data_IF_808707294414
#
_entry.id   IF_808707294414
#
_cell.length_a   1.000
_cell.length_b   1.000
_cell.length_c   1.000
_cell.angle_alpha   90.00
_cell.angle_beta   90.00
_cell.angle_gamma   90.00
#
_symmetry.space_group_name_H-M   'P 1'
#
loop_
_entity.id
_entity.type
_entity.pdbx_description
1 polymer ?
#
# COMPACT_ATOMS: atom_id res chain seq x y z
N UNK A 1 18.84 8.64 10.49
CA UNK A 1 18.56 7.69 9.29
C UNK A 1 17.02 7.53 9.23
N UNK A 2 16.20 7.45 7.80
CA UNK A 2 15.14 7.29 7.59
C UNK A 2 14.71 6.17 8.24
N UNK A 3 13.71 5.86 9.07
CA UNK A 3 12.78 4.74 9.45
C UNK A 3 12.33 3.71 8.23
N UNK A 4 11.91 3.10 8.71
CA UNK A 4 11.67 1.91 7.90
C UNK A 4 10.50 2.25 6.86
N UNK A 5 9.36 2.25 8.26
CA UNK A 5 8.70 3.44 7.48
C UNK A 5 8.58 4.27 6.44
N UNK A 6 9.13 4.88 6.97
CA UNK A 6 9.56 5.84 6.01
C UNK A 6 10.23 5.87 4.46
N UNK A 7 11.04 4.75 4.76
CA UNK A 7 11.37 3.81 3.52
C UNK A 7 10.21 3.67 1.85
N UNK A 8 9.54 2.68 3.11
CA UNK A 8 7.80 2.33 2.31
C UNK A 8 7.04 2.92 1.32
N UNK A 9 6.98 4.32 2.59
CA UNK A 9 6.23 5.28 1.79
C UNK A 9 7.04 5.98 0.70
N UNK A 10 8.07 6.23 0.80
CA UNK A 10 9.18 6.92 -0.05
C UNK A 10 9.37 5.90 -1.30
N UNK A 11 9.51 4.66 -1.56
CA UNK A 11 8.92 4.16 -2.38
C UNK A 11 7.99 4.07 -2.87
N UNK A 12 6.58 3.95 -2.12
CA UNK A 12 5.41 3.89 -2.83
C UNK A 12 5.01 5.29 -3.48
N UNK A 13 5.64 6.43 -2.60
CA UNK A 13 5.02 7.92 -3.46
C UNK A 13 6.48 7.99 -4.66
N UNK A 14 7.20 7.37 -4.46
CA UNK A 14 8.46 7.06 -6.08
C UNK A 14 7.64 6.78 -6.93
N UNK A 15 6.86 5.31 -6.77
CA UNK A 15 6.00 4.80 -8.23
C UNK A 15 4.94 5.82 -8.53
N UNK A 16 4.05 6.26 -7.26
CA UNK A 16 3.34 7.14 -7.94
C UNK A 16 3.39 8.15 -8.88
N UNK A 17 4.58 8.62 -8.09
CA UNK A 17 5.06 10.11 -9.13
C UNK A 17 5.69 9.85 -10.05
N UNK A 18 6.53 8.93 -10.56
CA UNK A 18 6.98 8.09 -11.69
C UNK A 18 6.09 7.99 -12.45
N UNK A 19 4.80 7.22 -12.26
CA UNK A 19 3.62 6.73 -12.96
C UNK A 19 3.07 8.14 -13.22
N UNK A 20 2.88 9.07 -12.77
CA UNK A 20 2.33 10.21 -13.13
C UNK A 20 3.39 10.82 -14.25
N UNK A 21 4.46 11.55 -14.10
CA UNK A 21 5.36 11.58 -14.76
C UNK A 21 6.15 11.25 -16.47
N UNK A 22 5.40 9.72 -16.20
CA UNK A 22 5.65 9.06 -17.52
C UNK A 22 4.53 7.60 -17.72
N UNK A 23 3.68 8.20 -18.04
CA UNK A 23 2.55 6.96 -17.64
C UNK A 23 2.49 6.10 -19.18
N UNK A 24 3.16 6.52 -20.43
CA UNK A 24 3.74 5.67 -21.35
C UNK A 24 4.78 4.68 -20.65
N UNK A 25 5.68 4.54 -19.86
CA UNK A 25 6.35 4.03 -19.34
C UNK A 25 5.39 2.95 -18.71
N UNK A 26 4.39 3.15 -18.54
CA UNK A 26 3.46 2.11 -16.97
C UNK A 26 2.13 1.54 -18.27
N UNK A 27 1.55 2.08 -19.44
CA UNK A 27 1.49 1.69 -20.11
C UNK A 27 2.16 0.62 -21.09
N UNK A 28 3.20 0.50 -21.28
CA UNK A 28 3.94 -0.20 -21.67
C UNK A 28 4.35 -1.34 -20.62
N UNK A 29 4.08 -1.38 -19.45
CA UNK A 29 3.92 -2.17 -18.75
C UNK A 29 2.98 -3.49 -18.34
N UNK A 30 1.90 -2.23 -19.23
CA UNK A 30 0.61 -2.97 -19.08
C UNK A 30 0.55 -4.14 -19.94
N UNK A 31 1.29 -3.84 -21.33
CA UNK A 31 1.66 -4.68 -22.46
C UNK A 31 2.22 -5.98 -22.26
N UNK A 32 3.46 -5.51 -21.35
CA UNK A 32 4.22 -6.53 -20.98
C UNK A 32 4.14 -7.61 -19.34
N UNK A 33 2.46 -7.17 -18.77
CA UNK A 33 1.79 -8.16 -18.53
C UNK A 33 0.77 -8.74 -19.43
N UNK A 34 0.00 -8.21 -20.45
CA UNK A 34 -0.38 -9.35 -21.26
C UNK A 34 0.24 -10.30 -22.17
N UNK A 35 1.05 -9.67 -22.63
CA UNK A 35 2.13 -10.66 -23.13
C UNK A 35 2.66 -11.87 -21.97
N UNK A 36 2.95 -11.67 -20.94
CA UNK A 36 3.27 -12.86 -20.21
C UNK A 36 2.41 -14.16 -20.40
N UNK A 37 1.10 -13.74 -20.78
CA UNK A 37 0.07 -14.76 -20.86
C UNK A 37 0.25 -15.68 -22.14
N UNK A 38 1.11 -15.15 -23.19
CA UNK A 38 1.14 -15.59 -24.34
C UNK A 38 2.92 -16.60 -24.35
N UNK A 39 3.99 -15.60 -23.86
CA UNK A 39 5.23 -15.52 -23.75
C UNK A 39 5.83 -16.03 -22.30
N UNK A 40 6.25 -17.29 -22.26
CA UNK A 40 6.84 -17.50 -21.41
C UNK A 40 8.44 -16.26 -20.80
N UNK A 41 9.25 -15.90 -21.54
CA UNK A 41 10.36 -15.59 -21.90
C UNK A 41 10.03 -14.17 -20.76
N UNK A 42 9.11 -13.40 -21.01
CA UNK A 42 8.09 -12.33 -20.43
C UNK A 42 7.54 -12.82 -19.24
N UNK A 43 6.97 -13.71 -18.88
CA UNK A 43 6.35 -14.41 -17.80
C UNK A 43 7.72 -14.29 -17.07
N UNK A 44 8.72 -14.97 -17.56
CA UNK A 44 9.87 -15.06 -16.19
C UNK A 44 10.44 -13.56 -16.12
N UNK A 45 10.47 -13.38 -17.06
CA UNK A 45 11.24 -11.64 -16.54
C UNK A 45 10.46 -10.78 -15.45
N UNK A 46 9.11 -10.74 -15.52
CA UNK A 46 8.09 -10.16 -14.67
C UNK A 46 8.08 -11.13 -13.14
N UNK A 47 8.53 -12.21 -13.12
CA UNK A 47 8.16 -12.94 -12.05
C UNK A 47 9.64 -12.87 -11.45
N UNK A 48 10.81 -12.91 -12.13
CA UNK A 48 11.91 -12.29 -11.85
C UNK A 48 11.84 -11.15 -10.82
N UNK A 49 11.37 -9.88 -11.68
CA UNK A 49 11.29 -8.29 -10.83
C UNK A 49 10.12 -8.63 -9.78
N UNK A 50 9.57 -9.30 -9.42
CA UNK A 50 8.62 -9.38 -8.16
C UNK A 50 8.92 -10.31 -7.66
N UNK A 51 10.62 -11.41 -7.69
CA UNK A 51 10.62 -11.72 -6.41
C UNK A 51 12.12 -10.79 -6.07
N UNK A 52 12.34 -9.65 -6.60
CA UNK A 52 13.40 -8.57 -6.32
C UNK A 52 12.26 -7.39 -5.60
N UNK A 53 11.11 -7.00 -5.83
CA UNK A 53 10.37 -6.73 -4.98
C UNK A 53 9.58 -7.13 -4.17
N UNK A 54 9.63 -8.51 -3.76
CA UNK A 54 9.63 -9.11 -2.66
C UNK A 54 10.43 -8.99 -1.72
N UNK A 55 11.83 -9.64 -2.14
CA UNK A 55 13.07 -10.02 -1.30
C UNK A 55 13.31 -8.27 -0.93
N UNK A 56 12.95 -6.54 -1.43
CA UNK A 56 13.67 -5.37 -0.88
C UNK A 56 12.22 -4.96 -0.08
N UNK A 57 10.92 -5.01 -0.36
CA UNK A 57 9.70 -4.91 0.22
C UNK A 57 10.11 -6.08 2.23
N UNK A 58 10.37 -7.01 1.88
CA UNK A 58 10.34 -8.13 3.36
C UNK A 58 11.61 -7.28 3.57
N UNK A 59 13.10 -7.39 3.24
CA UNK A 59 13.60 -6.15 3.97
C UNK A 59 13.47 -5.54 4.84
N UNK A 60 12.38 -4.55 4.14
CA UNK A 60 12.36 -3.29 4.95
C UNK A 60 11.07 -3.55 6.16
N UNK A 61 10.42 -4.38 6.06
CA UNK A 61 9.33 -4.99 6.65
C UNK A 61 10.22 -5.86 8.11
N UNK A 62 11.29 -6.47 7.73
CA UNK A 62 12.23 -7.40 9.18
C UNK A 62 13.48 -5.88 9.58
N UNK A 63 13.45 -5.08 8.97
CA UNK A 63 14.54 -4.01 9.41
C UNK A 63 13.31 -3.10 10.28
N UNK A 64 12.03 -2.80 10.01
CA UNK A 64 11.10 -2.02 10.79
C UNK A 64 10.74 -2.58 12.33
N UNK A 65 10.69 -4.25 12.16
CA UNK A 65 9.84 -4.96 13.39
C UNK A 65 11.46 -4.88 14.15
N UNK A 66 12.52 -5.29 13.26
CA UNK A 66 13.87 -5.51 14.76
C UNK A 66 13.78 -4.51 15.55
N UNK A 67 13.53 -2.84 14.76
CA UNK A 67 13.99 -1.35 15.05
C UNK A 67 12.50 -1.30 15.90
N UNK A 68 11.57 -2.29 16.28
CA UNK A 68 10.23 -1.75 17.36
C UNK A 68 9.15 -0.55 16.30
N UNK A 69 9.38 -0.37 14.98
CA UNK A 69 8.63 0.93 14.08
C UNK A 69 7.02 0.40 14.31
N UNK A 70 6.87 -1.51 14.17
CA UNK A 70 5.78 -1.66 13.70
C UNK A 70 5.82 -3.72 13.99
N UNK A 71 4.51 -4.50 13.99
CA UNK A 71 4.63 -5.70 14.04
C UNK A 71 3.94 -6.24 12.73
N UNK A 72 4.87 -7.11 12.43
CA UNK A 72 3.61 -7.50 10.67
C UNK A 72 4.15 -9.06 11.22
N UNK A 73 2.97 -10.48 10.90
CA UNK A 73 3.45 -11.67 11.18
C UNK A 73 3.56 -12.11 9.95
N UNK A 74 3.21 -11.72 8.71
CA UNK A 74 3.29 -12.52 7.91
C UNK A 74 4.09 -11.22 6.63
N UNK A 75 4.87 -11.25 6.52
CA UNK A 75 5.92 -9.68 5.80
C UNK A 75 5.48 -10.90 4.24
N UNK A 76 5.60 -11.84 3.63
CA UNK A 76 5.56 -12.30 2.38
C UNK A 76 4.17 -11.74 2.05
N UNK A 77 2.73 -12.04 2.86
CA UNK A 77 1.86 -11.78 2.45
C UNK A 77 1.36 -10.33 2.48
N UNK A 78 2.37 -9.80 3.52
CA UNK A 78 1.98 -7.97 3.33
C UNK A 78 2.73 -7.48 2.11
N UNK A 79 4.01 -8.04 1.83
CA UNK A 79 4.63 -7.67 0.94
C UNK A 79 4.18 -7.57 -0.48
N UNK A 80 3.16 -8.84 -0.59
CA UNK A 80 2.58 -9.28 -1.74
C UNK A 80 1.29 -8.20 -2.14
N UNK A 81 0.74 -7.59 -0.62
CA UNK A 81 -0.49 -7.02 -0.90
C UNK A 81 0.00 -5.60 -1.35
N UNK A 82 1.13 -5.41 -0.89
CA UNK A 82 1.69 -3.63 -0.98
C UNK A 82 2.08 -3.77 -2.78
N UNK A 83 2.78 -4.63 -3.00
CA UNK A 83 2.73 -4.82 -4.43
C UNK A 83 1.64 -4.56 -5.62
N UNK A 84 0.23 -5.31 -4.99
CA UNK A 84 -0.60 -5.07 -5.43
C UNK A 84 -1.62 -4.24 -5.65
N UNK A 85 -1.42 -3.52 -4.15
CA UNK A 85 -2.14 -2.21 -4.41
C UNK A 85 -1.73 -1.21 -4.99
N UNK A 86 0.12 -0.93 -5.00
CA UNK A 86 0.67 -0.32 -6.23
C UNK A 86 0.50 -0.49 -7.33
N UNK A 87 -0.07 -1.75 -7.86
CA UNK A 87 -0.50 -2.27 -9.81
C UNK A 87 -1.85 -1.88 -9.64
N UNK A 88 -2.63 -1.81 -8.83
CA UNK A 88 -3.84 -1.50 -8.88
C UNK A 88 -4.30 -0.08 -9.13
N UNK A 89 -3.49 1.22 -8.46
CA UNK A 89 -3.46 2.10 -8.43
C UNK A 89 -2.84 2.33 -10.01
N UNK A 90 -1.63 1.66 -10.49
CA UNK A 90 -0.87 2.01 -12.20
C UNK A 90 -1.89 1.53 -12.84
N UNK A 91 -3.12 0.60 -12.98
CA UNK A 91 -3.71 -0.22 -13.51
C UNK A 91 -4.93 0.82 -14.35
N UNK A 92 -5.31 1.48 -13.10
CA UNK A 92 -6.43 2.75 -12.84
C UNK A 92 -6.16 3.83 -13.36
N UNK A 93 -4.97 3.82 -13.20
CA UNK A 93 -4.42 5.37 -14.16
C UNK A 93 -4.50 5.41 -15.73
N UNK A 94 -3.77 4.25 -16.10
CA UNK A 94 -3.46 4.02 -17.26
C UNK A 94 -4.83 3.37 -18.20
N UNK A 95 -5.90 2.95 -17.42
CA UNK A 95 -7.17 2.60 -18.30
C UNK A 95 -8.36 4.03 -18.33
N UNK A 96 -8.16 4.17 -17.04
CA UNK A 96 -9.31 5.05 -16.50
C UNK A 96 -8.97 6.73 -16.52
N UNK A 97 -8.10 7.09 -16.14
CA UNK A 97 -7.36 8.54 -15.88
C UNK A 97 -8.30 9.43 -14.81
N UNK A 98 -9.02 8.62 -14.12
CA UNK A 98 -10.28 8.68 -13.46
C UNK A 98 -9.32 9.28 -11.82
N UNK A 99 -8.04 8.82 -11.36
CA UNK A 99 -7.47 9.38 -10.38
C UNK A 99 -6.83 10.82 -10.06
N UNK A 100 -6.77 11.69 -9.96
CA UNK A 100 -5.68 12.58 -9.40
C UNK A 100 -4.83 12.08 -8.50
N UNK A 101 -3.88 12.72 -8.85
CA UNK A 101 -2.45 12.27 -8.13
C UNK A 101 -2.11 12.50 -6.56
N UNK A 102 -2.25 13.45 -6.29
CA UNK A 102 -2.53 14.03 -4.71
C UNK A 102 -3.25 12.79 -4.13
N UNK A 103 -4.53 12.72 -4.81
CA UNK A 103 -5.37 11.68 -4.25
C UNK A 103 -4.43 10.24 -3.99
N UNK A 104 -3.96 9.66 -5.43
CA UNK A 104 -3.19 8.57 -5.43
C UNK A 104 -1.93 8.92 -4.59
N UNK A 105 -1.10 9.03 -4.39
CA UNK A 105 -0.41 9.57 -3.41
C UNK A 105 -0.37 9.59 -1.91
N UNK A 106 -1.78 10.19 -1.91
CA UNK A 106 -2.14 10.36 -0.15
C UNK A 106 -3.26 8.76 -0.05
N UNK A 107 -3.71 8.20 -0.66
CA UNK A 107 -4.22 7.18 -0.42
C UNK A 107 -2.99 5.47 -0.04
N UNK A 108 -1.65 6.29 -1.23
CA UNK A 108 -0.75 5.05 -1.03
C UNK A 108 -0.14 5.10 0.37
N UNK A 109 0.12 6.39 0.29
CA UNK A 109 0.67 7.01 2.54
C UNK A 109 -0.32 6.29 3.41
N UNK A 110 -1.89 6.55 3.39
CA UNK A 110 -2.39 6.18 3.94
C UNK A 110 -2.83 4.28 4.37
N UNK A 111 -2.55 3.81 3.18
CA UNK A 111 -3.24 2.76 2.43
C UNK A 111 -1.45 1.80 3.57
N UNK A 112 -0.10 2.11 3.13
CA UNK A 112 0.90 1.84 3.59
C UNK A 112 0.69 2.01 5.89
N UNK A 113 0.58 3.42 6.15
CA UNK A 113 -0.05 3.40 7.17
C UNK A 113 -1.20 2.35 7.60
N UNK A 114 -1.90 2.13 7.49
CA UNK A 114 -2.85 1.37 7.92
C UNK A 114 -2.22 -0.29 7.75
N UNK A 115 -1.26 -0.56 6.82
CA UNK A 115 -0.94 -2.28 6.95
C UNK A 115 -0.19 -2.28 7.88
N UNK A 116 0.96 -0.99 8.16
CA UNK A 116 1.72 -1.06 9.42
C UNK A 116 1.35 -0.80 10.78
N UNK A 117 1.05 -1.62 11.21
CA UNK A 117 -0.15 -0.99 12.75
C UNK A 117 1.50 -0.98 13.47
N UNK A 118 1.17 0.57 14.51
CA UNK A 118 2.43 0.42 15.33
C UNK A 118 2.29 -0.19 16.48
N UNK A 119 3.29 -1.36 17.00
CA UNK A 119 3.30 -1.45 18.36
C UNK A 119 2.64 -0.89 19.49
N UNK A 120 2.01 0.26 19.51
CA UNK A 120 1.30 0.66 21.05
C UNK A 120 -0.52 0.14 20.85
N UNK A 121 -0.45 -0.89 21.46
CA UNK A 121 -2.11 -1.15 21.48
C UNK A 121 -3.02 -0.52 21.90
N UNK A 122 -3.73 0.20 21.26
CA UNK A 122 -5.06 0.19 21.42
C UNK A 122 -6.09 0.70 20.10
N UNK A 123 -7.19 -0.29 19.71
CA UNK A 123 -7.99 0.17 19.02
C UNK A 123 -8.27 1.76 18.78
N UNK A 124 -8.14 2.45 17.58
CA UNK A 124 -8.58 3.55 17.41
C UNK A 124 -9.94 3.35 17.35
N UNK A 125 -11.10 3.30 18.29
CA UNK A 125 -12.10 3.41 18.95
C UNK A 125 -11.71 5.23 18.26
N UNK A 126 -12.64 5.47 17.35
CA UNK A 126 -13.15 6.64 16.81
C UNK A 126 -13.56 7.57 18.08
N UNK A 127 -13.25 8.17 18.32
CA UNK A 127 -13.28 8.98 19.22
C UNK A 127 -13.98 10.08 18.29
N UNK A 128 -15.16 9.90 18.46
CA UNK A 128 -16.56 10.63 17.72
C UNK A 128 -17.47 11.23 19.07
N UNK A 129 -17.03 12.22 18.90
CA UNK A 129 -17.39 12.64 20.53
C UNK A 129 -18.74 13.04 21.27
N UNK A 130 -19.42 11.55 20.83
CA UNK A 130 -21.12 11.34 21.23
C UNK A 130 -20.82 11.71 22.61
N UNK A 131 -21.43 12.90 22.99
CA UNK A 131 -21.69 13.76 24.37
C UNK A 131 -22.80 12.67 24.69
N UNK A 132 -22.84 11.91 25.98
CA UNK A 132 -23.18 11.64 26.99
C UNK A 132 -24.87 12.90 26.61
N UNK A 133 -26.11 12.07 26.56
CA UNK A 133 -27.17 12.60 27.02
C UNK A 133 -27.72 11.80 27.98
N UNK A 134 -27.95 12.36 29.08
CA UNK A 134 -28.30 11.70 30.64
C UNK A 134 -29.41 10.96 29.88
N UNK A 135 -29.39 9.72 30.67
CA UNK A 135 -30.45 8.11 31.27
C UNK A 135 -31.25 9.63 32.06
N UNK A 136 -32.41 9.54 31.44
CA UNK A 136 -33.90 9.90 32.20
C UNK A 136 -34.73 8.15 32.64
N UNK A 137 -34.74 8.03 33.68
CA UNK A 137 -35.97 7.06 34.24
C UNK A 137 -37.74 6.90 33.45
N UNK A 138 -38.18 6.17 33.45
CA UNK A 138 -39.48 5.95 32.90
C UNK A 138 -40.41 6.69 33.59
N UNK A 139 -41.33 6.67 32.35
CA UNK A 139 -43.11 6.76 33.47
C UNK A 139 -44.20 6.65 31.97
N UNK A 140 -44.92 6.06 32.88
CA UNK A 140 -45.96 5.43 32.42
C UNK A 140 -47.35 6.43 31.31
N UNK A 141 -47.43 5.96 30.18
CA UNK A 141 -48.80 6.09 29.84
C UNK A 141 -49.16 4.66 29.08
#
# INVERSE_FOLDING_TARGET
IPSARDKLIAMGEFFARSLHEDIELYSALVVFWESSFLDASIREMLLNQYRRYDTLITGFLDDGERAGEFAVSDKKTYATLMIAMMEGVVIRQVLSKDIDLETIRGNVAHVMNRLLPALDGRGSAQKTGRKRGPWRTGSRV
#
